data_IF_980259818635
#
_entry.id   IF_980259818635
#
_cell.length_a   1.000
_cell.length_b   1.000
_cell.length_c   1.000
_cell.angle_alpha   90.00
_cell.angle_beta   90.00
_cell.angle_gamma   90.00
#
_symmetry.space_group_name_H-M   'P 1'
#
loop_
_entity.id
_entity.type
_entity.pdbx_description
1 polymer ?
#
# COMPACT_ATOMS: atom_id res chain seq x y z
N UNK A 1 -30.31 -1.66 -5.91
CA UNK A 1 -30.92 -2.57 -5.38
C UNK A 1 -30.92 -3.78 -5.39
N UNK A 2 -29.41 -4.41 -5.61
CA UNK A 2 -29.47 -5.84 -6.05
C UNK A 2 -29.08 -6.36 -5.40
N UNK A 3 -29.63 -7.38 -4.61
CA UNK A 3 -28.95 -8.53 -3.70
C UNK A 3 -28.46 -9.58 -4.44
N UNK A 4 -27.36 -9.81 -4.79
CA UNK A 4 -26.70 -11.20 -4.98
C UNK A 4 -26.77 -12.34 -4.04
N UNK A 5 -27.57 -13.24 -3.83
CA UNK A 5 -27.39 -14.09 -3.06
C UNK A 5 -25.82 -15.17 -3.44
N UNK A 6 -25.11 -15.72 -2.83
CA UNK A 6 -24.08 -16.65 -2.98
C UNK A 6 -24.24 -17.77 -1.59
N UNK A 7 -24.47 -18.58 -1.99
CA UNK A 7 -24.81 -19.80 -0.77
C UNK A 7 -24.09 -20.60 -0.50
N UNK A 8 -22.99 -19.89 -0.02
CA UNK A 8 -22.36 -20.34 1.64
C UNK A 8 -22.11 -22.17 1.65
N UNK A 9 -20.87 -22.51 2.22
CA UNK A 9 -20.44 -24.16 3.36
C UNK A 9 -19.68 -23.09 4.10
N UNK A 10 -20.03 -22.48 5.23
CA UNK A 10 -19.02 -22.23 6.50
C UNK A 10 -18.63 -21.02 6.31
N UNK A 11 -19.05 -20.07 7.47
CA UNK A 11 -18.81 -18.96 7.84
C UNK A 11 -19.45 -17.23 7.26
N UNK A 12 -20.82 -17.34 7.69
CA UNK A 12 -21.30 -15.70 7.36
C UNK A 12 -20.97 -15.14 8.32
N UNK A 13 -20.11 -14.18 8.09
CA UNK A 13 -19.58 -12.85 8.80
C UNK A 13 -20.43 -11.92 8.02
N UNK A 14 -21.66 -11.39 8.26
CA UNK A 14 -21.87 -10.40 7.81
C UNK A 14 -21.05 -8.91 8.42
N UNK A 15 -19.98 -8.44 7.32
CA UNK A 15 -19.47 -7.44 7.72
C UNK A 15 -20.07 -6.45 7.00
N UNK A 16 -21.55 -5.90 7.29
CA UNK A 16 -21.66 -4.14 6.74
C UNK A 16 -21.11 -3.20 7.42
N UNK A 17 -19.80 -2.72 7.41
CA UNK A 17 -19.05 -1.66 7.79
C UNK A 17 -19.96 -0.16 6.43
N UNK A 18 -20.60 0.36 7.31
CA UNK A 18 -20.98 1.18 6.71
C UNK A 18 -20.26 3.05 7.08
N UNK A 19 -19.74 2.95 5.94
CA UNK A 19 -18.42 3.75 5.67
C UNK A 19 -17.49 3.06 4.63
N UNK A 20 -17.49 1.91 3.91
CA UNK A 20 -16.77 2.21 2.90
C UNK A 20 -17.16 2.51 1.82
N UNK A 21 -18.15 3.56 1.54
CA UNK A 21 -18.21 3.68 -0.22
C UNK A 21 -17.67 5.00 -0.43
N UNK A 22 -16.69 5.77 0.52
CA UNK A 22 -15.81 6.70 -0.09
C UNK A 22 -14.47 6.48 -0.16
N UNK A 23 -14.30 4.88 -0.29
CA UNK A 23 -12.24 4.67 -0.54
C UNK A 23 -12.39 4.55 -2.04
N UNK A 24 -11.09 4.85 -2.65
CA UNK A 24 -11.06 4.41 -3.66
C UNK A 24 -10.77 2.99 -4.21
N UNK A 25 -10.38 2.23 -3.41
CA UNK A 25 -10.44 0.99 -3.56
C UNK A 25 -10.73 -0.34 -2.18
N UNK A 26 -11.50 -1.27 -1.93
CA UNK A 26 -11.12 -1.71 -0.93
C UNK A 26 -10.08 -2.90 -0.44
N UNK A 27 -9.41 -3.19 0.87
CA UNK A 27 -8.35 -3.60 1.07
C UNK A 27 -8.68 -4.38 2.00
N UNK A 28 -8.48 -5.47 2.33
CA UNK A 28 -8.57 -6.66 2.91
C UNK A 28 -6.48 -7.38 3.12
N UNK A 29 -6.42 -7.66 4.40
CA UNK A 29 -5.35 -8.43 4.93
C UNK A 29 -5.57 -9.75 5.67
N UNK A 30 -5.14 -10.65 5.55
CA UNK A 30 -5.53 -12.13 5.94
C UNK A 30 -3.86 -12.81 6.27
N UNK A 31 -3.90 -13.29 6.99
CA UNK A 31 -2.30 -14.16 7.25
C UNK A 31 -2.71 -15.32 6.36
N UNK A 32 -1.39 -16.04 5.84
CA UNK A 32 -1.58 -17.47 4.93
C UNK A 32 -0.30 -17.88 5.76
N UNK A 33 -0.86 -19.66 5.67
CA UNK A 33 0.22 -20.86 6.29
C UNK A 33 1.60 -20.19 6.10
N UNK A 34 2.65 -20.39 6.58
CA UNK A 34 3.65 -20.12 6.42
C UNK A 34 4.57 -21.49 7.02
N UNK A 35 5.50 -22.33 6.17
CA UNK A 35 6.22 -23.12 6.77
C UNK A 35 7.50 -23.11 7.73
N UNK A 36 7.55 -21.93 7.69
CA UNK A 36 8.85 -21.10 8.13
C UNK A 36 8.65 -20.99 9.57
N UNK A 37 8.54 -21.14 10.87
CA UNK A 37 9.12 -21.16 12.29
C UNK A 37 9.55 -20.12 12.60
N UNK A 38 8.51 -18.72 12.75
CA UNK A 38 9.00 -17.51 13.75
C UNK A 38 8.86 -16.92 12.12
N UNK A 39 8.44 -16.65 10.90
CA UNK A 39 7.51 -15.63 10.51
C UNK A 39 6.68 -15.89 9.88
N UNK A 40 6.42 -14.71 9.64
CA UNK A 40 4.62 -14.88 9.42
C UNK A 40 4.45 -14.08 8.18
N UNK A 41 3.68 -14.40 6.99
CA UNK A 41 3.19 -14.14 6.17
C UNK A 41 1.77 -14.15 5.87
N UNK A 42 1.65 -12.74 5.50
CA UNK A 42 0.37 -12.40 5.19
C UNK A 42 0.35 -11.65 3.65
N UNK A 43 -1.01 -11.67 2.60
CA UNK A 43 -1.78 -11.80 1.39
C UNK A 43 -2.44 -10.28 2.30
N UNK A 44 -2.60 -9.24 1.01
CA UNK A 44 -3.40 -8.00 1.25
C UNK A 44 -3.94 -8.11 -0.65
N UNK A 45 -4.96 -8.48 -0.13
CA UNK A 45 -6.32 -7.99 -1.46
C UNK A 45 -6.70 -7.12 -1.84
N UNK A 46 -6.59 -6.25 -2.64
CA UNK A 46 -6.95 -4.83 -3.10
C UNK A 46 -8.30 -5.39 -4.36
N UNK A 47 -8.94 -4.42 -4.37
CA UNK A 47 -10.36 -4.51 -5.27
C UNK A 47 -10.86 -3.01 -5.94
N UNK A 48 -10.47 -2.70 -6.77
CA UNK A 48 -11.13 -1.56 -7.43
C UNK A 48 -12.66 -1.67 -7.19
N UNK A 49 -13.17 -0.77 -6.42
CA UNK A 49 -14.33 -0.57 -6.11
C UNK A 49 -14.98 0.68 -7.09
N UNK A 50 -14.29 1.42 -7.66
CA UNK A 50 -14.78 2.53 -8.11
C UNK A 50 -14.85 2.00 -9.58
N UNK A 51 -16.22 2.86 -10.59
CA UNK A 51 -16.44 2.87 -11.89
C UNK A 51 -14.61 3.10 -13.15
N UNK A 52 -13.70 3.48 -12.54
CA UNK A 52 -13.07 3.88 -13.34
C UNK A 52 -11.86 2.78 -13.01
N UNK A 53 -10.66 3.04 -13.78
CA UNK A 53 -9.45 2.16 -13.71
C UNK A 53 -8.83 2.69 -12.84
N UNK A 54 -8.10 2.28 -11.73
CA UNK A 54 -6.98 3.29 -11.11
C UNK A 54 -5.74 2.37 -11.13
N UNK A 55 -4.62 3.27 -10.80
CA UNK A 55 -3.92 2.47 -10.73
C UNK A 55 -2.83 2.11 -8.89
N UNK A 56 -2.78 0.57 -9.14
CA UNK A 56 -2.10 0.47 -7.61
C UNK A 56 -0.63 0.13 -7.52
N UNK A 57 -0.02 1.10 -7.01
CA UNK A 57 1.65 0.91 -6.34
C UNK A 57 1.85 -0.73 -5.90
N UNK A 58 2.57 -1.43 -6.55
CA UNK A 58 3.30 -2.76 -6.29
C UNK A 58 4.40 -2.51 -6.59
N UNK A 59 5.33 -3.86 -5.68
CA UNK A 59 7.08 -3.63 -5.52
C UNK A 59 7.87 -1.90 -5.15
N UNK A 60 6.87 -1.63 -4.17
CA UNK A 60 7.64 -0.58 -3.70
C UNK A 60 9.25 -0.62 -3.66
N UNK A 61 10.38 0.54 -4.16
CA UNK A 61 11.93 0.57 -3.56
C UNK A 61 11.91 1.47 -2.03
N UNK A 62 12.55 0.91 -1.58
CA UNK A 62 12.63 1.76 -0.11
C UNK A 62 14.04 2.20 -0.34
N UNK A 63 14.26 3.25 0.37
CA UNK A 63 15.54 4.05 0.29
C UNK A 63 17.21 3.76 0.39
N UNK A 64 17.10 2.37 1.11
CA UNK A 64 18.15 1.34 0.80
C UNK A 64 18.40 0.54 -0.55
N UNK A 65 17.58 0.89 -1.30
CA UNK A 65 17.52 -0.06 -2.12
C UNK A 65 16.71 -1.62 -2.64
N UNK A 66 16.38 -1.86 -1.33
CA UNK A 66 15.77 -3.12 -1.06
C UNK A 66 13.86 -2.66 -1.60
N UNK A 67 13.42 -3.87 -1.88
CA UNK A 67 12.03 -3.65 -2.10
C UNK A 67 10.86 -4.66 -1.14
N UNK A 68 9.87 -4.22 -1.60
CA UNK A 68 8.63 -4.33 -0.48
C UNK A 68 7.78 -3.35 0.01
N UNK A 69 6.79 -3.49 1.20
CA UNK A 69 5.63 -2.75 2.01
C UNK A 69 6.63 -2.09 2.65
N UNK A 70 6.53 -0.67 3.03
CA UNK A 70 7.03 0.16 4.42
C UNK A 70 6.18 -0.28 5.50
N UNK A 71 7.15 -0.50 6.36
CA UNK A 71 6.56 -0.80 7.86
C UNK A 71 6.76 0.68 9.11
N UNK A 72 5.82 0.94 9.47
CA UNK A 72 6.06 1.62 10.43
C UNK A 72 5.03 1.53 11.56
N UNK A 73 4.75 2.47 12.35
CA UNK A 73 3.34 1.97 13.65
C UNK A 73 2.62 3.14 13.10
N UNK A 74 1.35 2.98 13.67
CA UNK A 74 -0.40 4.06 13.92
C UNK A 74 0.70 4.99 14.76
N UNK A 75 0.34 6.61 14.29
CA UNK A 75 0.67 7.69 15.42
C UNK A 75 -0.35 7.33 16.32
N UNK A 76 -1.03 7.57 16.54
CA UNK A 76 -2.45 7.09 17.11
C UNK A 76 -2.31 5.99 18.21
N UNK A 77 -2.16 4.50 17.84
CA UNK A 77 -1.80 3.21 18.47
C UNK A 77 -0.77 3.23 17.63
N UNK A 78 0.90 2.69 18.52
CA UNK A 78 1.97 2.22 18.44
C UNK A 78 1.39 0.84 18.33
N UNK A 79 0.87 0.30 18.86
CA UNK A 79 0.35 -1.11 18.65
C UNK A 79 -0.11 -1.64 17.80
N UNK A 80 -0.18 -0.77 16.24
CA UNK A 80 -0.74 -1.82 15.46
C UNK A 80 0.77 -1.04 14.42
N UNK A 81 0.74 -2.18 13.72
CA UNK A 81 1.85 -2.28 12.47
C UNK A 81 1.09 -1.64 11.40
N UNK A 82 1.70 -0.60 10.53
CA UNK A 82 1.11 0.11 9.43
C UNK A 82 1.75 -0.76 8.72
N UNK A 83 1.55 -1.11 7.16
CA UNK A 83 1.96 -1.98 6.24
C UNK A 83 1.29 -1.61 4.85
N UNK A 84 2.25 -0.79 4.53
CA UNK A 84 1.84 0.35 3.38
C UNK A 84 2.72 0.51 1.70
N UNK A 85 1.67 0.65 0.73
CA UNK A 85 1.76 0.88 -0.46
C UNK A 85 1.63 1.89 -1.08
N UNK A 86 2.50 3.05 -1.23
CA UNK A 86 1.90 4.21 -1.24
C UNK A 86 3.61 5.04 -1.73
N UNK A 87 2.88 5.95 -2.23
CA UNK A 87 4.13 6.95 -2.12
C UNK A 87 3.93 8.14 -1.02
N UNK A 88 5.41 8.65 -0.69
CA UNK A 88 5.13 9.57 0.14
C UNK A 88 5.52 10.83 -0.24
N UNK A 89 5.61 11.86 0.35
CA UNK A 89 5.57 13.58 -0.19
C UNK A 89 7.26 13.67 0.32
N UNK A 90 8.06 14.08 -0.30
CA UNK A 90 9.70 14.24 0.30
C UNK A 90 9.70 15.28 0.74
N UNK A 91 10.89 15.28 1.89
CA UNK A 91 10.92 16.64 2.56
C UNK A 91 11.24 18.09 1.75
N UNK A 92 10.51 18.80 2.41
CA UNK A 92 11.00 20.36 1.92
C UNK A 92 12.38 20.74 1.62
N UNK A 93 13.45 19.93 2.61
CA UNK A 93 14.50 20.86 2.40
C UNK A 93 15.91 19.52 2.35
N UNK A 94 15.80 18.48 1.48
CA UNK A 94 16.97 17.28 0.93
C UNK A 94 17.31 17.15 -0.20
N UNK A 95 18.33 17.32 -0.57
CA UNK A 95 18.90 16.72 -1.93
C UNK A 95 17.87 15.27 -1.94
N UNK A 96 17.28 15.67 -3.38
CA UNK A 96 16.01 14.47 -3.31
C UNK A 96 17.61 13.42 -4.20
N UNK A 97 17.47 12.29 -4.03
CA UNK A 97 17.92 10.95 -3.95
C UNK A 97 16.74 9.93 -4.24
N UNK A 98 16.46 10.32 -5.67
CA UNK A 98 15.00 9.48 -6.38
C UNK A 98 15.08 8.08 -5.86
N UNK A 99 15.29 7.26 -4.89
CA UNK A 99 15.16 5.89 -4.78
C UNK A 99 13.88 5.13 -4.17
N UNK A 100 13.40 5.73 -3.64
CA UNK A 100 12.01 5.57 -2.67
C UNK A 100 10.97 5.67 -4.03
N UNK A 101 9.69 4.62 -4.28
CA UNK A 101 9.05 4.50 -5.43
C UNK A 101 8.38 3.43 -5.87
N UNK A 102 7.30 3.16 -6.65
CA UNK A 102 7.13 1.67 -6.63
C UNK A 102 6.99 1.74 -7.87
N UNK A 103 6.55 0.60 -8.54
CA UNK A 103 5.84 -0.32 -9.92
C UNK A 103 3.98 0.33 -9.81
N UNK A 104 3.27 0.59 -10.87
CA UNK A 104 2.18 0.85 -10.94
C UNK A 104 1.49 -0.21 -11.87
N UNK A 105 0.38 -0.51 -11.05
CA UNK A 105 -0.48 -1.82 -11.55
C UNK A 105 -1.60 -0.99 -12.02
N UNK A 106 -2.21 -1.43 -13.08
CA UNK A 106 -3.58 -1.11 -13.23
C UNK A 106 -4.68 -2.08 -13.11
N UNK A 107 -5.50 -1.59 -12.52
CA UNK A 107 -6.34 -2.11 -12.19
C UNK A 107 -8.02 -1.75 -12.50
N UNK A 108 -8.09 -2.41 -13.18
CA UNK A 108 -10.10 -2.15 -14.15
C UNK A 108 -10.74 -2.38 -12.78
N UNK A 109 -12.24 -1.88 -13.12
CA UNK A 109 -13.16 -2.20 -12.36
C UNK A 109 -13.66 -3.15 -11.90
N UNK A 110 -13.88 -3.24 -10.54
CA UNK A 110 -14.14 -4.87 -9.89
C UNK A 110 -12.80 -5.61 -10.24
N UNK A 111 -11.94 -5.41 -10.76
CA UNK A 111 -10.55 -6.18 -10.57
C UNK A 111 -10.37 -6.28 -9.39
N UNK A 112 -9.19 -7.32 -8.97
CA UNK A 112 -8.39 -6.88 -7.65
C UNK A 112 -7.12 -7.92 -7.86
N UNK A 113 -6.03 -7.37 -7.22
CA UNK A 113 -4.57 -7.97 -6.99
C UNK A 113 -4.35 -8.04 -5.88
N UNK A 114 -3.23 -9.22 -5.60
CA UNK A 114 -2.73 -9.34 -4.46
C UNK A 114 -1.19 -8.90 -4.45
N UNK A 115 -0.87 -8.82 -2.95
CA UNK A 115 0.37 -8.71 -2.66
C UNK A 115 0.75 -9.16 -1.17
N UNK A 116 1.95 -9.80 -1.16
CA UNK A 116 2.13 -10.85 -0.13
C UNK A 116 3.89 -10.26 0.34
N UNK A 117 3.93 -10.24 1.56
CA UNK A 117 4.56 -10.38 2.39
C UNK A 117 5.02 -10.86 4.05
N UNK A 118 6.50 -10.73 4.58
CA UNK A 118 6.79 -11.90 5.40
C UNK A 118 6.78 -10.69 5.98
N UNK A 119 6.84 -11.02 7.61
CA UNK A 119 6.82 -10.22 9.33
C UNK A 119 8.15 -11.19 9.68
N UNK A 120 9.40 -11.02 10.18
CA UNK A 120 10.10 -11.55 11.14
C UNK A 120 10.06 -10.35 12.17
N UNK A 121 10.57 -10.81 13.52
CA UNK A 121 11.25 -10.10 14.38
C UNK A 121 12.44 -10.41 14.93
N UNK A 122 13.21 -9.35 15.34
CA UNK A 122 12.71 -8.07 15.42
C UNK A 122 12.92 -7.49 13.70
N UNK A 123 11.41 -6.38 13.93
CA UNK A 123 10.96 -5.29 12.75
C UNK A 123 11.71 -4.51 12.45
N UNK A 124 12.37 -4.10 11.65
CA UNK A 124 12.96 -2.52 11.30
C UNK A 124 11.95 -2.07 10.50
N UNK A 125 11.99 -0.63 10.62
CA UNK A 125 10.91 0.29 10.39
C UNK A 125 11.35 0.32 8.97
N UNK A 126 10.98 0.90 8.00
CA UNK A 126 11.36 1.01 6.49
C UNK A 126 9.80 2.21 5.74
N UNK A 127 9.07 2.85 6.36
CA UNK A 127 8.45 4.23 6.03
C UNK A 127 9.58 5.13 6.08
N UNK A 128 9.64 6.02 4.63
CA UNK A 128 10.98 6.76 4.23
C UNK A 128 11.27 7.41 5.08
N UNK A 129 12.22 7.00 5.74
CA UNK A 129 13.77 8.35 6.29
C UNK A 129 13.77 8.89 4.72
N UNK A 130 13.30 10.11 4.32
CA UNK A 130 14.50 10.32 3.44
C UNK A 130 15.44 11.05 4.08
N UNK A 131 16.51 10.42 4.39
CA UNK A 131 18.12 10.85 4.89
C UNK A 131 18.71 9.31 5.39
N UNK A 132 19.96 10.14 5.83
CA UNK A 132 20.80 8.71 6.43
C UNK A 132 19.75 8.35 7.40
N UNK A 133 20.11 6.69 7.49
CA UNK A 133 19.22 5.72 8.09
C UNK A 133 19.09 5.78 9.42
N UNK A 134 19.78 7.05 10.40
CA UNK A 134 20.39 6.80 11.72
C UNK A 134 19.46 6.65 12.34
N UNK A 135 18.10 6.78 12.56
CA UNK A 135 17.16 5.94 13.45
C UNK A 135 16.11 5.73 13.35
N UNK A 136 15.92 4.80 12.20
CA UNK A 136 15.24 3.38 11.95
C UNK A 136 14.43 2.84 13.44
N UNK A 137 13.37 2.68 13.50
CA UNK A 137 12.57 2.32 14.76
C UNK A 137 13.09 0.48 14.43
N UNK A 138 13.07 -0.55 15.75
CA UNK A 138 13.03 -1.56 15.55
C UNK A 138 12.01 -2.00 16.98
N UNK A 139 10.91 -2.85 15.86
CA UNK A 139 9.88 -3.00 17.04
C UNK A 139 9.94 -4.47 17.14
N UNK A 140 9.66 -5.15 18.65
CA UNK A 140 9.50 -6.10 19.00
C UNK A 140 8.49 -6.70 18.82
N UNK A 141 8.07 -8.03 18.93
CA UNK A 141 6.77 -8.55 18.92
C UNK A 141 5.89 -8.71 19.56
N UNK A 142 6.36 -8.17 21.15
CA UNK A 142 5.38 -8.04 21.89
C UNK A 142 4.86 -6.51 22.01
N UNK A 143 5.90 -5.62 21.04
CA UNK A 143 5.33 -4.14 21.52
C UNK A 143 4.04 -3.95 20.08
N UNK A 144 3.53 -5.24 19.39
CA UNK A 144 2.55 -5.23 18.49
C UNK A 144 1.61 -5.97 18.64
N UNK A 145 0.25 -5.94 18.26
CA UNK A 145 -0.66 -6.65 19.02
C UNK A 145 -1.18 -6.36 17.35
N UNK A 146 -1.78 -6.12 16.45
CA UNK A 146 -2.46 -5.49 15.25
C UNK A 146 -1.84 -5.38 14.23
N UNK A 147 -2.17 -5.72 13.03
CA UNK A 147 -1.67 -5.06 11.51
C UNK A 147 -2.72 -4.46 10.98
N UNK A 148 -2.55 -3.94 9.91
CA UNK A 148 -2.85 -2.92 8.60
C UNK A 148 -2.59 -2.83 7.51
N UNK A 149 -3.22 -2.51 6.96
CA UNK A 149 -2.72 -2.61 5.25
C UNK A 149 -2.96 -1.28 4.71
N UNK A 150 -2.21 -0.26 4.04
CA UNK A 150 -2.51 0.55 3.91
C UNK A 150 -2.06 0.97 2.63
N UNK A 151 -2.97 1.57 1.33
CA UNK A 151 -2.81 1.15 -0.11
C UNK A 151 -2.69 3.13 -0.49
N UNK A 152 -1.98 3.47 -1.50
CA UNK A 152 -2.48 4.61 -2.16
C UNK A 152 -2.85 4.09 -3.45
N UNK A 153 -3.72 4.63 -3.91
CA UNK A 153 -4.78 4.26 -4.72
C UNK A 153 -4.40 5.88 -6.19
N UNK A 154 -4.24 5.69 -6.89
CA UNK A 154 -3.74 6.85 -8.02
C UNK A 154 -4.93 6.30 -8.94
N UNK A 155 -5.33 7.64 -9.39
CA UNK A 155 -6.17 8.28 -10.58
C UNK A 155 -6.24 7.49 -11.74
N UNK A 156 -6.42 6.98 -13.10
CA UNK A 156 -6.25 7.26 -13.99
C UNK A 156 -5.86 8.19 -14.17
N UNK A 157 -5.68 9.57 -14.77
CA UNK A 157 -5.07 10.73 -14.96
C UNK A 157 -4.63 10.65 -16.64
N UNK A 158 -4.52 11.59 -17.60
CA UNK A 158 -4.44 11.79 -19.02
C UNK A 158 -2.64 11.67 -18.48
N UNK A 159 -1.94 12.53 -18.15
CA UNK A 159 -1.02 12.96 -18.21
C UNK A 159 0.35 12.00 -17.38
N UNK A 160 -0.50 10.89 -15.99
CA UNK A 160 0.28 9.94 -15.77
C UNK A 160 -0.05 8.72 -16.91
N UNK A 161 -1.04 8.56 -17.91
CA UNK A 161 -0.73 7.16 -18.43
C UNK A 161 -0.21 7.46 -20.24
N UNK A 162 0.40 8.94 -19.85
CA UNK A 162 1.18 9.06 -21.48
C UNK A 162 2.42 8.96 -20.60
N UNK A 163 3.37 8.75 -19.60
CA UNK A 163 3.83 9.00 -18.51
C UNK A 163 4.49 7.36 -18.56
N UNK A 164 3.49 6.54 -18.23
CA UNK A 164 3.48 5.15 -18.10
C UNK A 164 3.76 4.45 -19.53
N UNK A 165 2.89 4.72 -20.34
CA UNK A 165 3.01 4.38 -21.86
C UNK A 165 4.85 5.22 -22.49
N UNK A 166 5.18 5.65 -21.97
CA UNK A 166 6.46 6.18 -22.33
C UNK A 166 7.56 5.52 -21.25
N UNK A 167 7.01 4.47 -20.47
CA UNK A 167 8.19 3.92 -19.88
C UNK A 167 7.99 2.28 -20.14
N UNK A 168 9.10 1.38 -20.03
CA UNK A 168 9.10 0.21 -20.14
C UNK A 168 8.15 -0.13 -18.87
N UNK A 169 7.59 -1.78 -19.56
CA UNK A 169 7.08 -2.43 -18.39
C UNK A 169 7.69 -2.64 -17.35
N UNK A 170 7.22 -2.56 -16.14
CA UNK A 170 7.73 -2.74 -15.11
C UNK A 170 8.85 -1.87 -14.72
N UNK A 171 9.06 -0.46 -15.04
CA UNK A 171 9.51 0.39 -14.38
C UNK A 171 9.27 0.95 -13.23
N UNK A 172 10.14 1.35 -12.17
CA UNK A 172 9.57 2.49 -11.38
C UNK A 172 9.05 3.66 -11.37
N UNK A 173 8.34 4.45 -10.92
CA UNK A 173 7.95 5.31 -10.52
C UNK A 173 8.22 6.18 -9.26
N UNK A 174 8.25 7.52 -8.71
CA UNK A 174 8.72 7.85 -7.87
C UNK A 174 7.86 8.92 -7.37
N UNK A 175 8.02 9.23 -6.12
CA UNK A 175 6.78 10.21 -5.21
C UNK A 175 6.76 11.49 -6.41
N UNK A 176 7.72 12.19 -6.78
CA UNK A 176 7.57 13.16 -7.74
C UNK A 176 7.69 12.93 -9.20
N UNK A 177 7.08 11.82 -9.44
CA UNK A 177 6.60 11.62 -11.10
C UNK A 177 5.33 12.19 -11.34
N UNK A 178 5.32 13.03 -12.54
CA UNK A 178 4.22 13.86 -12.45
C UNK A 178 3.20 12.91 -12.75
N UNK A 179 1.94 13.53 -12.29
CA UNK A 179 0.65 13.20 -12.72
C UNK A 179 0.15 13.32 -14.18
N UNK A 180 0.37 15.04 -13.67
CA UNK A 180 -0.36 15.85 -14.77
C UNK A 180 0.59 16.49 -16.04
N UNK A 181 0.61 16.74 -16.76
CA UNK A 181 1.59 16.59 -18.00
C UNK A 181 1.64 18.54 -17.55
N UNK A 182 2.23 18.74 -16.60
CA UNK A 182 2.21 20.42 -16.49
C UNK A 182 4.00 20.59 -15.76
N UNK A 183 4.13 21.44 -15.56
CA UNK A 183 5.66 22.05 -15.05
C UNK A 183 5.11 21.95 -13.11
N UNK A 184 3.81 22.96 -13.43
CA UNK A 184 3.55 22.39 -12.01
C UNK A 184 2.13 21.86 -11.84
N UNK A 185 2.19 20.52 -12.72
CA UNK A 185 1.44 19.93 -12.45
C UNK A 185 1.57 18.99 -11.23
N UNK A 186 0.95 18.88 -10.53
CA UNK A 186 0.41 17.56 -9.17
C UNK A 186 1.17 16.41 -9.75
N UNK A 187 1.83 15.71 -8.26
CA UNK A 187 2.78 14.48 -8.50
C UNK A 187 2.01 13.78 -7.84
N UNK A 188 2.77 12.12 -8.43
CA UNK A 188 1.64 11.30 -7.94
C UNK A 188 1.53 11.07 -6.38
N UNK A 189 2.05 11.59 -5.97
CA UNK A 189 2.01 11.17 -4.32
C UNK A 189 0.81 12.19 -3.92
N UNK A 190 0.70 13.04 -4.21
CA UNK A 190 -0.29 14.43 -4.50
C UNK A 190 -1.86 13.76 -4.33
N UNK A 191 -1.83 13.18 -5.95
CA UNK A 191 -2.83 12.96 -6.24
C UNK A 191 -3.68 11.31 -5.99
N UNK A 192 -2.78 10.84 -5.27
CA UNK A 192 -3.10 9.04 -4.57
C UNK A 192 -4.08 9.65 -3.52
N UNK A 193 -4.83 8.56 -3.57
CA UNK A 193 -6.13 8.50 -2.01
C UNK A 193 -5.95 7.05 -1.53
N UNK A 194 -5.63 7.35 -0.26
CA UNK A 194 -5.56 6.35 1.09
C UNK A 194 -6.93 5.17 1.29
N UNK A 195 -6.38 4.25 1.23
CA UNK A 195 -7.40 3.11 1.04
C UNK A 195 -6.73 2.34 2.18
N UNK A 196 -7.58 1.81 3.34
CA UNK A 196 -6.78 1.05 4.77
C UNK A 196 -7.68 -0.34 4.83
N UNK A 197 -7.07 -1.30 5.28
CA UNK A 197 -7.99 -2.45 5.78
C UNK A 197 -8.14 -2.20 7.23
N UNK A 198 -9.14 -3.16 7.33
CA UNK A 198 -9.52 -3.87 8.95
C UNK A 198 -8.25 -4.40 9.38
N UNK A 199 -8.09 -3.84 10.89
CA UNK A 199 -7.28 -4.26 11.68
C UNK A 199 -7.31 -6.09 11.88
N UNK A 200 -6.05 -6.16 11.76
CA UNK A 200 -6.02 -7.69 12.13
C UNK A 200 -5.18 -8.16 13.18
N UNK A 201 -5.62 -9.05 14.05
CA UNK A 201 -4.88 -9.50 15.38
C UNK A 201 -3.19 -10.03 15.28
N UNK A 202 -2.10 -9.90 15.42
CA UNK A 202 -1.10 -10.38 15.36
C UNK A 202 -0.94 -11.65 16.14
N UNK A 203 -0.99 -12.84 15.50
CA UNK A 203 -1.23 -13.95 16.24
C UNK A 203 0.35 -14.73 16.68
#
# INVERSE_FOLDING_TARGET
>A
MIIGFLAWYGGVVMVLSAGQNDLPAAVSIQEIPTQVAGELEYEVIVVNRTSEPVYVPTNTYRTNGSTGPYFSVREDDMTVLLVAWRFYSPPKFMMIIERAGAQLKLLPPNESTSMRFKVSFPLVETMPPYGDGHRRKVFDRAALRKIQAEIGVVPMIEGLQQMIRSKQDGSGFHALSPAENTESGKRIYEVQQLSYSEQVELR
#
